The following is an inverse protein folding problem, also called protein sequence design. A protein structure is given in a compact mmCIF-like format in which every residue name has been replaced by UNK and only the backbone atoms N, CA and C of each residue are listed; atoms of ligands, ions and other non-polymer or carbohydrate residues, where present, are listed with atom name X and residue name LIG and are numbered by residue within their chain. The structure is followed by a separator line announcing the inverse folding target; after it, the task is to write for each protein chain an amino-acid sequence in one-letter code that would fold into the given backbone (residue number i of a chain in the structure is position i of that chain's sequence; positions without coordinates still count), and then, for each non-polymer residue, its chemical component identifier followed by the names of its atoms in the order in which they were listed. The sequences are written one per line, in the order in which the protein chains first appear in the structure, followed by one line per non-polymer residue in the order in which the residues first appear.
data_IF_480085713963
#
_entry.id   IF_480085713963
#
_cell.length_a   1.000
_cell.length_b   1.000
_cell.length_c   1.000
_cell.angle_alpha   90.00
_cell.angle_beta   90.00
_cell.angle_gamma   90.00
#
_symmetry.space_group_name_H-M   'P 1'
#
loop_
_entity.id
_entity.type
_entity.pdbx_description
1 polymer ?
#
# COMPACT_ATOMS: atom_id res chain seq x y z
N UNK A 1 -5.54 4.39 3.58
CA UNK A 1 -3.93 4.23 3.69
C UNK A 1 -3.55 3.38 5.38
N UNK A 2 -3.00 3.10 6.18
CA UNK A 2 -2.86 2.24 7.12
C UNK A 2 -2.46 3.77 8.15
N UNK A 3 -2.94 3.67 9.51
CA UNK A 3 -2.38 4.77 10.73
C UNK A 3 -0.76 4.25 10.98
N UNK A 4 -0.47 3.02 10.94
CA UNK A 4 1.38 2.52 11.37
C UNK A 4 1.56 2.57 9.66
N UNK A 5 2.28 3.51 9.73
CA UNK A 5 2.87 3.47 8.44
C UNK A 5 4.25 4.73 8.63
N UNK A 6 5.47 4.66 7.32
CA UNK A 6 6.14 5.20 7.63
C UNK A 6 5.72 6.75 7.04
N UNK A 7 6.57 8.49 7.40
CA UNK A 7 5.77 9.96 6.94
C UNK A 7 6.00 9.70 5.24
N UNK A 8 6.89 8.84 4.72
CA UNK A 8 6.76 8.46 3.20
C UNK A 8 5.23 8.56 2.50
N UNK A 9 4.46 7.53 3.22
CA UNK A 9 3.27 7.30 2.61
C UNK A 9 2.82 8.62 2.82
N UNK A 10 2.33 9.09 3.98
CA UNK A 10 0.87 10.31 3.73
C UNK A 10 1.76 11.51 3.00
N UNK A 11 3.36 11.59 3.30
CA UNK A 11 3.94 12.62 2.23
C UNK A 11 3.94 12.17 0.66
N UNK A 12 4.13 11.78 -0.10
CA UNK A 12 3.44 11.12 -1.16
C UNK A 12 2.07 11.37 -1.82
N UNK A 13 1.11 11.20 -1.06
CA UNK A 13 -0.12 11.59 -1.51
C UNK A 13 -0.84 12.66 -1.35
N UNK A 14 0.53 13.83 -0.23
CA UNK A 14 -0.18 15.40 -0.25
C UNK A 14 0.92 16.13 -1.48
N UNK A 15 2.27 15.47 -1.41
CA UNK A 15 2.99 15.66 -3.17
C UNK A 15 1.79 15.41 -4.35
N UNK A 16 1.34 14.33 -4.63
CA UNK A 16 0.45 14.27 -6.09
C UNK A 16 -0.64 15.03 -5.43
N UNK A 17 -0.73 16.55 -5.24
CA UNK A 17 -2.11 17.45 -4.31
C UNK A 17 -3.72 16.42 -3.87
N UNK A 18 -3.17 14.85 -3.22
CA UNK A 18 -4.49 14.65 -2.80
C UNK A 18 -4.60 14.96 -1.84
N UNK A 19 -5.35 13.87 -0.89
CA UNK A 19 -5.56 14.23 0.30
C UNK A 19 -5.38 12.93 1.23
N UNK A 20 -4.44 12.51 2.00
CA UNK A 20 -4.35 11.46 2.90
C UNK A 20 -5.54 11.03 3.88
N UNK A 21 -6.34 10.29 3.76
CA UNK A 21 -7.16 9.41 4.81
C UNK A 21 -6.85 8.24 5.43
N UNK A 22 -6.77 8.35 6.61
CA UNK A 22 -5.85 7.58 7.27
C UNK A 22 -6.71 6.18 7.99
N UNK A 23 -6.90 5.48 7.91
CA UNK A 23 -7.93 3.95 8.19
C UNK A 23 -6.74 2.88 9.42
N UNK A 24 -7.78 2.64 10.16
CA UNK A 24 -7.33 1.62 11.56
C UNK A 24 -6.26 0.55 10.85
N UNK A 25 -5.57 0.02 12.00
CA UNK A 25 -4.95 -1.35 11.46
C UNK A 25 -5.26 -2.26 12.33
N UNK A 26 -5.46 -3.61 12.05
CA UNK A 26 -6.06 -5.03 12.66
C UNK A 26 -4.79 -5.52 13.21
N UNK A 27 -5.19 -6.58 14.55
CA UNK A 27 -3.81 -7.49 14.82
C UNK A 27 -2.64 -7.68 14.14
N UNK A 28 -2.69 -7.84 12.51
CA UNK A 28 -1.68 -7.77 11.68
C UNK A 28 -0.86 -6.89 11.71
N UNK A 29 -0.62 -5.44 12.24
CA UNK A 29 -0.21 -4.65 11.85
C UNK A 29 -0.22 -3.73 10.52
N UNK A 30 -1.06 -4.29 9.83
CA UNK A 30 -1.36 -3.81 8.14
C UNK A 30 -2.98 -2.98 8.43
N UNK A 31 -3.23 -2.40 7.27
CA UNK A 31 -4.70 -1.70 6.93
C UNK A 31 -5.88 -2.41 7.14
N UNK A 32 -6.63 -2.00 8.24
CA UNK A 32 -7.74 -3.04 8.57
C UNK A 32 -8.76 -3.14 7.32
N UNK A 33 -9.07 -3.76 6.72
CA UNK A 33 -10.06 -3.62 5.42
C UNK A 33 -11.38 -2.86 5.87
N UNK A 34 -11.92 -3.39 7.50
CA UNK A 34 -13.54 -3.41 8.07
C UNK A 34 -13.74 -1.21 7.89
N UNK A 35 -12.05 -1.00 8.77
CA UNK A 35 -12.08 0.44 8.41
C UNK A 35 -11.88 1.20 7.05
N UNK A 36 -11.37 0.04 6.08
CA UNK A 36 -11.11 0.70 4.87
C UNK A 36 -12.66 1.33 4.46
N UNK A 37 -13.28 0.03 4.23
CA UNK A 37 -14.93 0.47 3.42
C UNK A 37 -15.70 1.48 4.21
N UNK A 38 -15.60 1.73 5.43
CA UNK A 38 -16.12 2.67 6.56
C UNK A 38 -15.48 4.23 5.93
N UNK A 39 -14.19 4.27 5.31
CA UNK A 39 -13.62 5.46 5.28
C UNK A 39 -13.93 5.98 3.63
N UNK A 40 -14.46 5.09 2.65
CA UNK A 40 -14.82 5.46 1.08
C UNK A 40 -15.56 6.21 0.99
N UNK A 41 -15.37 7.43 0.29
CA UNK A 41 -16.64 8.62 -0.32
C UNK A 41 -16.51 8.44 -1.63
N UNK A 42 -17.31 9.81 -2.31
CA UNK A 42 -17.33 9.49 -3.75
C UNK A 42 -16.00 10.46 -3.90
N UNK A 43 -15.53 10.65 -3.30
CA UNK A 43 -14.02 11.45 -3.12
C UNK A 43 -12.53 10.72 -3.71
N UNK A 44 -13.11 9.46 -2.96
CA UNK A 44 -11.61 8.29 -2.68
C UNK A 44 -11.36 8.02 -4.39
N UNK A 45 -10.11 7.69 -4.61
CA UNK A 45 -9.49 7.55 -6.01
C UNK A 45 -8.41 5.97 -5.38
N UNK A 46 -8.12 6.08 -4.50
CA UNK A 46 -7.13 4.79 -4.32
C UNK A 46 -7.15 4.24 -2.83
N UNK A 47 -7.01 3.28 -2.79
CA UNK A 47 -6.47 2.38 -1.27
C UNK A 47 -5.10 2.29 -1.54
N UNK A 48 -4.32 3.03 -0.55
CA UNK A 48 -2.60 2.58 -0.35
C UNK A 48 -2.60 1.46 0.39
N UNK A 49 -2.49 0.41 0.85
CA UNK A 49 -2.05 -0.86 1.36
C UNK A 49 -0.54 -0.79 2.10
N UNK A 50 -0.02 -0.40 2.95
CA UNK A 50 1.41 -0.46 3.44
C UNK A 50 1.84 -1.76 3.85
N UNK A 51 3.31 -2.97 3.28
CA UNK A 51 3.47 -3.94 3.33
C UNK A 51 4.27 -3.55 4.73
N UNK A 52 3.61 -3.14 5.92
CA UNK A 52 5.14 -2.79 7.29
C UNK A 52 6.08 -4.13 7.54
N UNK A 53 7.19 -4.01 7.76
CA UNK A 53 8.19 -4.79 7.87
C UNK A 53 8.19 -6.34 7.48
N UNK A 54 7.50 -6.02 6.32
CA UNK A 54 7.56 -7.41 5.09
C UNK A 54 5.94 -8.03 5.26
N UNK A 55 5.15 -7.77 6.11
CA UNK A 55 3.88 -8.71 6.11
C UNK A 55 3.14 -8.26 5.46
N UNK A 56 2.60 -8.91 4.68
CA UNK A 56 1.48 -8.82 3.50
C UNK A 56 0.04 -8.18 4.17
N UNK A 57 -0.29 -6.80 3.96
CA UNK A 57 -1.67 -6.72 4.16
C UNK A 57 -2.84 -7.65 3.25
N UNK A 58 -3.93 -7.72 3.95
CA UNK A 58 -5.04 -8.83 3.64
C UNK A 58 -5.66 -8.00 2.01
N UNK A 59 -4.33 -8.17 1.21
CA UNK A 59 -4.86 -8.18 -0.42
C UNK A 59 -6.21 -8.81 -0.51
N UNK A 60 -6.28 -9.54 -0.63
CA UNK A 60 -7.60 -10.24 -0.65
C UNK A 60 -9.10 -9.59 -0.62
N UNK A 61 -9.23 -8.71 0.69
CA UNK A 61 -9.84 -8.22 1.09
C UNK A 61 -9.85 -7.11 0.37
N UNK A 62 -8.58 -5.98 0.39
CA UNK A 62 -8.82 -5.14 -0.21
C UNK A 62 -8.91 -5.18 -1.50
N UNK A 63 -8.47 -5.67 -2.42
CA UNK A 63 -9.19 -5.79 -3.82
C UNK A 63 -10.58 -6.17 -3.74
N UNK A 64 -10.89 -6.83 -3.32
CA UNK A 64 -12.51 -7.21 -3.23
C UNK A 64 -13.05 -5.99 -3.17
N UNK A 65 -12.66 -5.06 -1.82
CA UNK A 65 -13.27 -3.36 -1.33
C UNK A 65 -13.02 -2.51 -2.51
N UNK A 66 -11.71 -2.81 -3.23
CA UNK A 66 -11.39 -1.84 -4.13
C UNK A 66 -12.28 -1.94 -5.83
N UNK A 67 -12.58 -3.33 -6.07
CA UNK A 67 -13.26 -3.55 -7.23
C UNK A 67 -14.79 -3.47 -7.35
N UNK A 68 -15.43 -3.55 -5.76
CA UNK A 68 -16.86 -2.80 -5.71
C UNK A 68 -16.66 -1.68 -5.60
N UNK A 69 -16.05 -0.42 -5.32
CA UNK A 69 -15.56 1.11 -4.88
C UNK A 69 -15.23 1.75 -6.50
N UNK A 70 -14.83 1.13 -7.32
CA UNK A 70 -13.72 1.05 -8.86
C UNK A 70 -13.05 1.99 -8.13
N UNK A 71 -11.82 1.52 -7.06
CA UNK A 71 -10.94 1.97 -6.71
C UNK A 71 -9.60 1.70 -6.84
N UNK A 72 -8.89 2.21 -7.42
CA UNK A 72 -7.18 1.75 -7.73
C UNK A 72 -6.94 1.31 -6.02
N UNK A 73 -5.55 0.33 -6.61
CA UNK A 73 -4.56 -0.09 -5.04
C UNK A 73 -3.14 -0.05 -5.38
N UNK A 74 -2.55 0.78 -5.29
CA UNK A 74 -0.95 1.31 -4.76
C UNK A 74 -0.82 0.54 -3.82
N UNK A 75 0.64 -0.45 -3.84
CA UNK A 75 0.93 -1.44 -2.71
C UNK A 75 2.19 -0.76 -2.42
N UNK A 76 2.40 -0.19 -1.20
CA UNK A 76 4.00 0.01 -0.65
C UNK A 76 4.38 -0.87 -0.09
N UNK A 77 5.26 -0.89 -0.84
CA UNK A 77 6.23 -2.26 -0.79
C UNK A 77 7.62 -1.97 0.07
N UNK A 78 8.15 -0.69 0.11
CA UNK A 78 9.15 0.17 0.78
C UNK A 78 9.87 -1.13 1.58
N UNK A 79 9.33 -1.86 2.43
CA UNK A 79 9.51 -2.92 3.37
C UNK A 79 9.58 -4.54 3.18
N UNK A 80 8.90 -4.55 2.16
CA UNK A 80 8.62 -6.01 1.33
C UNK A 80 8.86 -6.51 0.46
N UNK A 81 9.74 -6.48 0.17
CA UNK A 81 10.75 -6.51 -1.15
C UNK A 81 11.39 -7.83 -1.32
N UNK A 82 10.81 -8.95 -2.24
CA UNK A 82 11.03 -10.02 -2.23
C UNK A 82 9.70 -11.33 -1.04
N UNK A 83 8.99 -10.82 -0.75
CA UNK A 83 7.21 -11.11 0.24
C UNK A 83 6.56 -11.00 -0.57
N UNK A 84 5.98 -12.28 -0.49
CA UNK A 84 4.42 -12.88 -1.06
C UNK A 84 2.85 -12.73 -0.06
N UNK A 85 2.27 -12.68 -0.86
CA UNK A 85 0.87 -13.04 -0.48
C UNK A 85 -0.10 -13.85 -1.38
N UNK A 86 0.02 -15.10 -0.71
CA UNK A 86 -0.81 -16.35 -1.28
C UNK A 86 0.71 -16.74 -2.29
N UNK A 87 0.39 -17.01 -3.95
CA UNK A 87 0.95 -17.64 -4.82
C UNK A 87 1.58 -16.63 -5.65
N UNK A 88 1.54 -14.78 -4.91
CA UNK A 88 1.99 -13.59 -6.13
C UNK A 88 3.31 -12.75 -4.46
N UNK A 89 3.88 -12.66 -5.25
CA UNK A 89 4.73 -11.22 -4.88
C UNK A 89 3.98 -9.84 -4.57
N UNK A 90 4.10 -9.68 -3.46
CA UNK A 90 3.90 -8.33 -3.42
C UNK A 90 4.32 -7.06 -3.86
N UNK A 91 3.56 -6.02 -4.20
CA UNK A 91 3.56 -5.08 -5.39
C UNK A 91 2.96 -5.65 -6.73
N UNK A 92 2.59 -6.87 -6.87
CA UNK A 92 1.64 -6.94 -7.96
C UNK A 92 0.50 -7.87 -8.09
N UNK A 93 -0.16 -7.32 -6.83
CA UNK A 93 -1.71 -7.51 -6.59
C UNK A 93 -2.58 -6.46 -6.67
N UNK A 94 -1.93 -5.07 -6.85
CA UNK A 94 -2.62 -4.25 -6.71
C UNK A 94 -2.55 -3.86 -7.94
N UNK A 95 -3.08 -2.71 -8.61
CA UNK A 95 -2.73 -1.73 -9.91
C UNK A 95 -0.79 -1.41 -9.77
N UNK A 96 -0.41 -0.77 -9.00
CA UNK A 96 0.75 -0.63 -8.34
C UNK A 96 1.82 -1.30 -7.55
N UNK A 97 2.61 -1.42 -7.38
CA UNK A 97 3.82 -1.50 -6.43
C UNK A 97 4.89 -0.63 -6.78
N UNK A 98 5.03 0.17 -5.49
CA UNK A 98 6.07 0.80 -5.02
C UNK A 98 6.95 0.30 -4.33
N UNK A 99 8.85 0.34 -4.66
CA UNK A 99 9.54 -0.63 -3.58
C UNK A 99 10.52 0.77 -3.42
N UNK A 100 11.01 0.79 -2.54
CA UNK A 100 12.25 1.69 -1.63
C UNK A 100 13.39 0.90 -1.73
N UNK A 101 14.43 1.66 -2.70
CA UNK A 101 15.95 0.96 -3.25
C UNK A 101 16.68 2.53 -2.29
N UNK A 102 16.27 2.62 -1.16
CA UNK A 102 17.28 3.79 -0.03
C UNK A 102 18.10 2.93 0.75
N UNK A 103 19.34 3.60 1.07
CA UNK A 103 20.46 2.97 1.90
C UNK A 103 20.40 1.88 3.08
N UNK A 104 18.98 2.04 3.45
CA UNK A 104 18.61 1.14 4.87
C UNK A 104 18.09 0.22 4.42
N UNK A 105 17.37 -0.42 3.17
CA UNK A 105 16.72 -1.23 2.71
C UNK A 105 17.80 -2.42 2.39
N UNK A 106 16.43 -2.94 2.47
CA UNK A 106 17.40 -4.83 2.03
C UNK A 106 18.42 -4.86 0.93
N UNK A 107 17.52 -4.43 -0.06
CA UNK A 107 17.92 -4.03 -1.53
C UNK A 107 17.95 -2.47 -1.76
N UNK A 108 19.50 -2.07 -1.73
CA UNK A 108 19.77 -0.57 -1.75
C UNK A 108 20.92 -0.15 -3.33
N UNK A 109 20.60 0.99 -3.50
CA UNK A 109 21.26 1.91 -4.45
C UNK A 109 21.99 3.53 -4.12
N UNK A 110 21.70 3.44 -2.72
CA UNK A 110 22.16 4.56 -2.13
C UNK A 110 20.66 5.86 -2.14
N UNK A 111 20.63 6.24 -2.89
CA UNK A 111 18.54 6.39 -3.31
C UNK A 111 18.16 5.62 -4.45
N UNK A 112 16.41 5.44 -4.49
CA UNK A 112 15.99 5.18 -5.62
C UNK A 112 14.93 4.65 -5.17
N UNK A 113 14.20 4.42 -6.02
CA UNK A 113 12.65 3.19 -5.88
C UNK A 113 12.65 2.59 -7.55
N UNK A 114 11.64 1.82 -7.26
CA UNK A 114 11.27 0.80 -8.34
C UNK A 114 9.42 0.77 -8.31
N UNK A 115 9.07 1.32 -9.38
CA UNK A 115 7.70 0.97 -9.53
C UNK A 115 7.29 -0.06 -10.88
N UNK A 116 6.05 -0.42 -10.40
CA UNK A 116 5.78 -1.75 -11.11
C UNK A 116 4.15 -1.18 -11.28
N UNK A 117 3.99 -1.49 -12.40
CA UNK A 117 2.32 -1.17 -13.56
C UNK A 117 1.96 -2.72 -13.51
N UNK A 118 0.88 -2.60 -13.03
CA UNK A 118 -0.15 -4.08 -14.06
C UNK A 118 -0.58 -3.82 -15.12
N UNK A 119 -0.60 -4.80 -15.95
CA UNK A 119 -0.97 -4.27 -17.33
C UNK A 119 -2.54 -4.84 -17.30
#
# INVERSE_FOLDING_TARGET
MPAYTWVATPASVVIANAVPVIAEIDNSLTIDPEDIEAKITPRTRAIMPVHMIGVPSNMSAIKAIADKHDLLVIEDCAQAIGAGYKVKRLGTHGHIGCFSCQQSKIIHTGDGGLVLKAD
#
